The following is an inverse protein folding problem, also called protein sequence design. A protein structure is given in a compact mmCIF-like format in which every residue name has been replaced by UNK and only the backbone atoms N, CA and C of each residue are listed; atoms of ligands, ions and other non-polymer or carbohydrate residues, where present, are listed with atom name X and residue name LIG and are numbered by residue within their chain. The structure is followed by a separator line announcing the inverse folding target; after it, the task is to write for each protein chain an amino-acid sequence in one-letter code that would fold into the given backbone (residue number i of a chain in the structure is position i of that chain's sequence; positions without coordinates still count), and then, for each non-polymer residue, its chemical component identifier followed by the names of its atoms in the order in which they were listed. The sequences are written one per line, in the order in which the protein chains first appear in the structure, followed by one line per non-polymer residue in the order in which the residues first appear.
data_IF_528916762196
#
_entry.id   IF_528916762196
#
_cell.length_a   1.000
_cell.length_b   1.000
_cell.length_c   1.000
_cell.angle_alpha   90.00
_cell.angle_beta   90.00
_cell.angle_gamma   90.00
#
_symmetry.space_group_name_H-M   'P 1'
#
loop_
_entity.id
_entity.type
_entity.pdbx_description
1 polymer ?
#
# COMPACT_ATOMS: atom_id res chain seq x y z
N UNK A 1 -27.77 -24.91 -20.50
CA UNK A 1 -26.64 -25.71 -19.73
C UNK A 1 -26.43 -25.73 -18.54
N UNK A 2 -26.21 -27.65 -17.84
CA UNK A 2 -27.07 -27.56 -16.84
C UNK A 2 -26.06 -26.92 -15.63
N UNK A 3 -26.89 -27.08 -14.83
CA UNK A 3 -26.52 -26.00 -13.41
C UNK A 3 -25.33 -26.62 -12.76
N UNK A 4 -24.94 -28.21 -12.43
CA UNK A 4 -23.66 -28.38 -12.33
C UNK A 4 -22.18 -28.28 -13.25
N UNK A 5 -22.45 -27.85 -14.61
CA UNK A 5 -21.28 -27.06 -15.18
C UNK A 5 -20.75 -25.83 -14.86
N UNK A 6 -22.30 -24.48 -14.43
CA UNK A 6 -21.51 -24.03 -13.96
C UNK A 6 -21.25 -23.60 -12.76
N UNK A 7 -21.24 -24.43 -11.81
CA UNK A 7 -20.75 -24.65 -10.33
C UNK A 7 -19.49 -24.43 -10.48
N UNK A 8 -18.81 -25.93 -11.22
CA UNK A 8 -17.79 -26.26 -11.63
C UNK A 8 -17.04 -25.47 -11.89
N UNK A 9 -17.41 -24.63 -12.93
CA UNK A 9 -16.49 -23.48 -13.46
C UNK A 9 -16.04 -22.19 -12.42
N UNK A 10 -17.52 -21.58 -11.65
CA UNK A 10 -17.30 -20.73 -11.02
C UNK A 10 -16.22 -21.43 -9.88
N UNK A 11 -16.53 -22.59 -9.36
CA UNK A 11 -15.22 -23.03 -8.13
C UNK A 11 -14.01 -23.09 -8.35
N UNK A 12 -13.61 -23.57 -10.33
CA UNK A 12 -12.38 -23.39 -10.53
C UNK A 12 -11.85 -22.07 -10.78
N UNK A 13 -12.35 -20.96 -11.02
CA UNK A 13 -11.86 -19.56 -11.18
C UNK A 13 -11.83 -19.33 -9.86
N UNK A 14 -12.72 -19.45 -8.77
CA UNK A 14 -12.70 -18.93 -7.47
C UNK A 14 -10.91 -19.58 -6.95
N UNK A 15 -11.06 -20.58 -7.09
CA UNK A 15 -9.53 -22.09 -6.59
C UNK A 15 -8.49 -20.77 -6.85
N UNK A 16 -8.20 -20.32 -8.20
CA UNK A 16 -7.13 -19.84 -8.51
C UNK A 16 -6.92 -18.75 -8.07
N UNK A 17 -8.28 -17.96 -7.65
CA UNK A 17 -7.88 -15.87 -7.38
C UNK A 17 -7.15 -16.54 -5.95
N UNK A 18 -7.78 -17.73 -5.46
CA UNK A 18 -7.64 -17.89 -3.84
C UNK A 18 -5.68 -18.14 -4.05
N UNK A 19 -5.44 -19.25 -4.73
CA UNK A 19 -4.13 -19.47 -5.01
C UNK A 19 -3.08 -18.51 -5.49
N UNK A 20 -3.13 -17.62 -6.53
CA UNK A 20 -2.65 -16.18 -6.80
C UNK A 20 -2.54 -15.22 -5.68
N UNK A 21 -4.08 -15.45 -4.68
CA UNK A 21 -3.18 -14.46 -3.43
C UNK A 21 -2.03 -15.26 -2.57
N UNK A 22 -1.88 -16.51 -1.97
CA UNK A 22 -1.70 -17.42 -1.71
C UNK A 22 -0.20 -17.30 -2.21
N UNK A 23 0.27 -16.91 -3.40
CA UNK A 23 1.12 -17.27 -3.55
C UNK A 23 2.01 -15.77 -3.94
N UNK A 24 1.11 -14.99 -4.40
CA UNK A 24 1.66 -13.51 -3.81
C UNK A 24 1.91 -13.13 -2.15
N UNK A 25 1.00 -12.95 -1.75
CA UNK A 25 1.28 -12.99 0.10
C UNK A 25 2.80 -14.08 0.46
N UNK A 26 2.49 -15.06 -0.01
CA UNK A 26 4.33 -15.85 0.69
C UNK A 26 5.49 -15.28 -0.12
N UNK A 27 5.42 -14.84 -1.17
CA UNK A 27 6.39 -14.83 -1.79
C UNK A 27 6.62 -13.11 -1.17
N UNK A 28 5.87 -11.97 -1.49
CA UNK A 28 6.51 -10.99 -0.63
C UNK A 28 6.61 -10.92 0.61
N UNK A 29 6.06 -11.65 1.45
CA UNK A 29 6.77 -12.36 2.80
C UNK A 29 8.26 -12.52 3.60
N UNK A 30 8.77 -13.19 1.77
CA UNK A 30 9.93 -14.56 2.30
C UNK A 30 11.12 -13.02 1.68
N UNK A 31 10.73 -11.70 1.21
CA UNK A 31 11.81 -10.93 0.68
C UNK A 31 12.74 -10.04 1.48
N UNK A 32 11.58 -9.64 2.24
CA UNK A 32 11.89 -8.02 3.64
C UNK A 32 12.67 -8.57 4.78
N UNK A 33 13.44 -9.16 5.17
CA UNK A 33 14.45 -9.20 5.85
C UNK A 33 15.89 -8.46 6.00
N UNK A 34 16.08 -7.28 5.55
CA UNK A 34 17.33 -6.72 5.47
C UNK A 34 16.74 -5.02 5.36
N UNK A 35 16.02 -5.30 6.51
CA UNK A 35 15.46 -3.33 6.49
C UNK A 35 17.11 -2.49 7.15
N UNK A 36 17.33 -2.11 6.34
CA UNK A 36 18.36 -1.34 7.15
C UNK A 36 18.19 -0.24 7.69
N UNK A 37 17.65 -0.51 8.66
CA UNK A 37 17.37 -0.32 10.44
C UNK A 37 18.47 1.60 10.22
N UNK A 38 18.05 2.56 10.66
CA UNK A 38 18.96 3.62 10.43
C UNK A 38 19.19 3.56 11.76
N UNK A 39 21.32 3.65 11.59
CA UNK A 39 21.79 3.66 12.56
C UNK A 39 21.64 4.52 13.69
N UNK A 40 20.85 4.52 14.57
CA UNK A 40 20.53 5.26 15.40
C UNK A 40 21.38 4.92 16.75
N UNK A 41 21.20 5.31 17.99
CA UNK A 41 21.69 4.91 19.46
C UNK A 41 20.72 4.35 20.04
N UNK A 42 21.09 3.58 21.09
CA UNK A 42 20.35 2.55 21.40
C UNK A 42 19.08 3.62 22.43
N UNK A 43 19.76 4.39 22.72
CA UNK A 43 18.66 5.71 23.52
C UNK A 43 18.11 5.90 22.89
N UNK A 44 18.44 6.70 21.41
CA UNK A 44 17.18 7.21 20.96
C UNK A 44 16.00 5.96 20.20
N UNK A 45 16.38 4.73 20.21
CA UNK A 45 15.68 3.77 19.79
C UNK A 45 14.62 3.56 20.84
N UNK A 46 15.18 3.20 21.81
CA UNK A 46 13.97 3.20 23.51
C UNK A 46 13.08 4.31 23.61
N UNK A 47 13.25 5.48 22.95
CA UNK A 47 12.72 6.99 23.29
C UNK A 47 11.93 6.92 22.14
N UNK A 48 11.80 6.99 21.19
CA UNK A 48 10.99 6.26 20.12
C UNK A 48 10.25 5.39 20.12
N UNK A 49 10.79 3.72 20.64
CA UNK A 49 9.74 3.35 21.07
C UNK A 49 8.93 3.31 22.33
N UNK A 50 9.22 4.29 23.02
CA UNK A 50 8.10 4.50 24.31
C UNK A 50 7.45 5.67 23.75
N UNK A 51 7.71 6.46 22.91
CA UNK A 51 6.36 7.09 22.07
C UNK A 51 5.45 6.81 21.73
N UNK A 52 5.66 5.88 20.73
CA UNK A 52 5.27 4.54 19.76
C UNK A 52 4.38 3.83 20.59
N UNK A 53 5.18 3.22 21.80
CA UNK A 53 3.83 1.97 22.49
C UNK A 53 2.64 3.26 22.89
N UNK A 54 2.70 4.22 23.45
CA UNK A 54 1.76 5.05 23.40
C UNK A 54 0.95 5.30 22.64
N UNK A 55 1.21 5.82 21.25
CA UNK A 55 0.35 5.79 20.22
C UNK A 55 -0.38 4.28 19.91
N UNK A 56 0.47 3.24 20.24
CA UNK A 56 -0.20 2.34 19.63
C UNK A 56 -1.23 1.87 20.37
N UNK A 57 -1.62 2.57 21.79
CA UNK A 57 -2.67 2.12 22.70
C UNK A 57 -3.73 3.44 22.09
N UNK A 58 -3.59 4.04 21.47
CA UNK A 58 -4.60 5.20 20.72
C UNK A 58 -5.23 4.60 19.47
N UNK A 59 -4.29 3.97 18.58
CA UNK A 59 -4.15 3.93 17.54
C UNK A 59 -5.14 2.20 17.44
N UNK A 60 -5.15 1.49 18.28
CA UNK A 60 -5.81 0.28 18.03
C UNK A 60 -7.50 0.08 18.38
N UNK A 61 -7.72 1.53 18.61
CA UNK A 61 -9.55 1.05 18.12
C UNK A 61 -9.64 1.70 16.54
N UNK A 62 -8.78 2.69 16.23
CA UNK A 62 -8.92 2.91 14.74
C UNK A 62 -8.29 1.72 13.89
N UNK A 63 -7.68 1.15 14.11
CA UNK A 63 -7.10 -0.10 13.88
C UNK A 63 -8.09 -1.49 14.02
N UNK A 64 -8.94 -1.48 14.82
CA UNK A 64 -10.41 -2.52 14.90
C UNK A 64 -11.22 -1.68 13.72
N UNK A 65 -11.66 -0.72 13.62
CA UNK A 65 -12.57 0.27 12.87
C UNK A 65 -12.05 -0.23 11.36
N UNK A 66 -11.23 -0.20 11.00
CA UNK A 66 -10.44 -0.28 9.71
C UNK A 66 -10.71 -1.88 9.20
N UNK A 67 -11.00 -2.89 10.42
CA UNK A 67 -10.83 -4.25 10.37
C UNK A 67 -12.21 -4.43 10.09
N UNK A 68 -13.65 -3.71 10.69
CA UNK A 68 -14.21 -4.25 10.80
C UNK A 68 -15.31 -3.24 9.62
N UNK A 69 -15.16 -1.72 9.15
CA UNK A 69 -15.07 -1.50 7.79
C UNK A 69 -14.22 -2.74 6.36
N UNK A 70 -13.52 -3.02 6.39
CA UNK A 70 -13.11 -4.33 5.51
C UNK A 70 -14.04 -5.12 5.32
N UNK A 71 -14.62 -5.72 6.45
CA UNK A 71 -15.27 -6.99 6.58
C UNK A 71 -16.51 -6.37 6.29
N UNK A 72 -16.97 -5.11 6.39
CA UNK A 72 -18.45 -4.72 5.31
C UNK A 72 -18.26 -4.48 3.79
N UNK A 73 -16.68 -4.42 3.89
CA UNK A 73 -16.54 -4.02 2.18
C UNK A 73 -16.65 -5.86 1.52
N UNK A 74 -15.99 -6.24 2.18
CA UNK A 74 -15.60 -7.47 1.80
C UNK A 74 -17.03 -8.23 1.62
N UNK A 75 -18.11 -7.76 2.52
CA UNK A 75 -19.73 -8.41 2.29
C UNK A 75 -20.54 -7.84 1.29
N UNK A 76 -20.25 -6.82 1.08
CA UNK A 76 -21.00 -5.99 -0.46
C UNK A 76 -20.73 -6.43 -1.68
N UNK A 77 -18.88 -6.40 -1.53
CA UNK A 77 -18.48 -7.13 -2.79
C UNK A 77 -19.14 -8.75 -3.20
N UNK A 78 -19.60 -9.11 -1.99
CA UNK A 78 -19.82 -10.96 -2.17
C UNK A 78 -21.10 -11.22 -2.25
N UNK A 79 -21.99 -9.64 -2.42
CA UNK A 79 -23.39 -9.82 -2.13
C UNK A 79 -23.94 -10.17 -3.72
N UNK A 80 -25.30 -10.86 -3.84
CA UNK A 80 -25.63 -11.30 -5.10
C UNK A 80 -26.03 -10.22 -5.61
N UNK A 81 -26.24 -9.13 -5.14
CA UNK A 81 -26.88 -7.51 -5.95
C UNK A 81 -25.66 -6.73 -5.15
N UNK A 82 -25.15 -6.01 -6.29
CA UNK A 82 -23.98 -5.29 -6.08
C UNK A 82 -24.64 -3.59 -5.94
N UNK A 83 -24.27 -3.58 -4.48
CA UNK A 83 -24.58 -2.13 -4.48
C UNK A 83 -23.24 -0.88 -4.43
N UNK A 84 -23.53 -0.03 -5.33
CA UNK A 84 -22.69 0.81 -5.65
C UNK A 84 -22.56 2.07 -4.80
N UNK A 85 -23.61 2.32 -3.47
CA UNK A 85 -23.51 3.62 -2.68
C UNK A 85 -23.31 2.98 -1.64
N UNK A 86 -23.09 1.71 -1.29
CA UNK A 86 -22.87 1.03 0.22
C UNK A 86 -20.85 0.34 -0.39
N UNK A 87 -21.29 0.40 -1.12
CA UNK A 87 -19.32 0.39 -1.70
C UNK A 87 -18.34 1.52 -1.73
N UNK A 88 -19.11 3.06 -2.28
CA UNK A 88 -18.24 4.35 -2.07
C UNK A 88 -18.20 4.64 -0.88
N UNK A 89 -19.13 4.37 0.02
CA UNK A 89 -19.16 4.53 1.36
C UNK A 89 -18.47 4.04 2.38
N UNK A 90 -18.60 2.27 2.04
CA UNK A 90 -17.21 1.30 2.87
C UNK A 90 -15.56 1.69 2.45
N UNK A 91 -15.51 2.03 1.15
CA UNK A 91 -13.91 2.65 1.16
C UNK A 91 -14.02 3.79 1.74
N UNK A 92 -14.91 5.03 1.67
CA UNK A 92 -14.50 6.37 2.33
C UNK A 92 -14.37 6.32 3.84
N UNK A 93 -15.25 5.46 4.50
CA UNK A 93 -14.96 4.86 5.77
C UNK A 93 -13.40 4.18 6.27
N UNK A 94 -13.08 3.44 5.54
CA UNK A 94 -11.87 2.75 5.60
C UNK A 94 -10.50 3.79 5.04
N UNK A 95 -11.17 4.84 4.09
CA UNK A 95 -9.79 5.77 3.89
C UNK A 95 -9.37 6.61 5.10
N UNK A 96 -10.90 7.29 5.50
CA UNK A 96 -10.73 7.97 6.47
C UNK A 96 -10.18 7.40 7.33
N UNK A 97 -10.25 6.12 8.49
CA UNK A 97 -9.74 5.76 9.41
C UNK A 97 -8.47 5.39 8.86
N UNK A 98 -7.97 5.05 8.03
CA UNK A 98 -6.37 4.94 7.54
C UNK A 98 -5.69 6.19 7.49
N UNK A 99 -6.29 7.16 7.10
CA UNK A 99 -5.56 8.77 6.97
C UNK A 99 -5.44 9.36 8.51
N UNK A 100 -6.70 8.84 9.52
CA UNK A 100 -6.36 9.38 11.19
C UNK A 100 -5.07 8.43 11.76
N UNK A 101 -5.32 7.15 11.49
CA UNK A 101 -3.94 6.41 12.10
C UNK A 101 -2.65 7.47 11.15
N UNK A 102 -2.48 7.25 9.85
CA UNK A 102 -1.65 7.95 9.83
C UNK A 102 -0.97 9.12 10.58
N UNK A 103 -1.61 10.31 10.33
CA UNK A 103 -2.11 11.52 11.05
C UNK A 103 -1.38 10.70 12.38
N UNK A 104 -2.08 10.80 13.27
CA UNK A 104 -1.65 9.78 14.68
C UNK A 104 0.30 9.58 14.60
N UNK A 105 0.06 9.08 13.85
CA UNK A 105 1.57 7.97 13.52
C UNK A 105 2.19 9.37 13.29
N UNK A 106 1.95 10.57 12.32
CA UNK A 106 3.10 11.33 11.80
C UNK A 106 2.93 12.30 12.91
N UNK A 107 2.25 12.59 13.82
CA UNK A 107 2.42 13.67 15.02
C UNK A 107 3.13 12.72 15.96
N UNK A 108 3.36 11.67 16.58
CA UNK A 108 4.43 11.12 17.49
C UNK A 108 5.40 10.73 16.86
N UNK A 109 5.54 10.29 15.71
CA UNK A 109 6.63 10.98 14.68
C UNK A 109 7.98 12.17 15.22
N UNK A 110 6.95 13.25 14.83
CA UNK A 110 7.06 14.23 14.84
C UNK A 110 7.35 14.71 16.63
N UNK A 111 6.82 14.40 17.76
CA UNK A 111 6.99 14.58 19.52
C UNK A 111 8.35 13.74 19.19
N UNK A 112 8.28 12.20 18.68
CA UNK A 112 9.72 12.01 19.07
C UNK A 112 10.98 12.39 18.72
N UNK A 113 10.95 13.08 17.35
CA UNK A 113 11.90 13.69 16.79
C UNK A 113 12.48 14.91 17.21
N UNK A 114 11.42 15.50 17.66
CA UNK A 114 11.61 16.69 19.06
C UNK A 114 12.95 16.58 20.15
N UNK A 115 12.50 15.49 20.75
CA UNK A 115 13.76 14.68 22.08
C UNK A 115 14.75 14.16 21.14
N UNK A 116 15.08 14.18 19.98
CA UNK A 116 15.86 13.72 18.85
C UNK A 116 17.31 14.74 19.16
N UNK A 117 18.76 14.56 19.35
CA UNK A 117 19.69 15.56 18.82
C UNK A 117 19.49 15.53 17.23
N UNK A 118 20.12 16.76 16.98
CA UNK A 118 19.95 17.15 15.51
C UNK A 118 20.67 15.92 14.93
N UNK A 119 21.91 15.26 14.95
CA UNK A 119 22.05 14.36 14.07
C UNK A 119 21.66 13.13 13.87
N UNK A 120 20.80 12.77 15.29
CA UNK A 120 20.05 11.79 15.25
C UNK A 120 19.06 12.01 14.05
N UNK A 121 18.61 13.25 14.46
CA UNK A 121 16.90 13.76 13.43
C UNK A 121 17.60 13.52 12.02
N UNK A 122 18.97 14.13 11.87
CA UNK A 122 19.35 14.16 9.98
C UNK A 122 19.66 12.57 10.03
N UNK A 123 19.88 11.61 10.15
CA UNK A 123 20.05 10.15 10.20
C UNK A 123 18.58 9.65 9.38
N UNK A 124 17.67 10.09 11.00
CA UNK A 124 16.51 9.24 10.51
C UNK A 124 15.58 9.98 9.61
N UNK A 125 15.87 11.32 9.45
CA UNK A 125 15.08 11.72 7.76
C UNK A 125 15.39 11.62 6.48
N UNK A 126 16.73 10.99 6.55
CA UNK A 126 16.87 10.80 5.19
C UNK A 126 16.62 8.64 5.35
N UNK A 127 16.36 8.04 6.11
CA UNK A 127 15.24 6.99 6.07
C UNK A 127 14.14 7.25 6.01
N UNK A 128 13.59 8.19 6.43
CA UNK A 128 12.24 8.44 6.34
C UNK A 128 11.73 9.13 4.99
N UNK A 129 12.27 10.24 4.64
CA UNK A 129 12.04 10.38 2.91
C UNK A 129 12.47 9.34 2.01
N UNK A 130 13.04 8.69 2.21
CA UNK A 130 13.16 7.25 0.95
C UNK A 130 12.12 6.11 1.03
N UNK A 131 11.32 6.14 2.44
CA UNK A 131 10.30 5.43 2.38
C UNK A 131 8.72 6.14 2.14
N UNK A 132 9.07 7.36 2.18
CA UNK A 132 7.73 8.15 2.06
C UNK A 132 7.93 9.20 0.20
N UNK A 133 9.06 8.65 -0.46
CA UNK A 133 9.33 8.76 -1.74
C UNK A 133 8.15 7.90 -2.38
N UNK A 134 7.57 8.23 -3.35
CA UNK A 134 6.65 7.26 -4.12
C UNK A 134 7.81 6.29 -4.58
N UNK A 135 7.84 5.10 -4.53
CA UNK A 135 8.97 4.03 -4.79
C UNK A 135 9.08 4.05 -6.01
N UNK A 136 10.41 5.03 -7.19
CA UNK A 136 10.88 5.12 -8.14
C UNK A 136 11.57 4.17 -8.25
N UNK A 137 12.15 3.23 -7.19
CA UNK A 137 13.02 2.15 -7.01
C UNK A 137 12.66 0.92 -6.97
N UNK A 138 10.99 0.75 -6.99
CA UNK A 138 10.05 -0.09 -6.68
C UNK A 138 9.81 -1.20 -8.12
N UNK A 139 10.99 -1.73 -8.55
CA UNK A 139 10.82 -2.16 -9.90
C UNK A 139 10.20 -1.86 -11.00
N UNK A 140 11.48 -0.91 -11.97
CA UNK A 140 11.39 -0.79 -13.00
C UNK A 140 11.79 -1.62 -13.43
N UNK A 141 10.83 -2.82 -13.47
CA UNK A 141 10.80 -3.71 -14.69
C UNK A 141 11.57 -2.94 -15.83
N UNK A 142 13.02 -3.82 -16.31
CA UNK A 142 13.88 -2.91 -17.37
C UNK A 142 12.86 -2.66 -18.51
N UNK A 143 12.79 -1.56 -18.20
CA UNK A 143 11.84 -0.66 -19.37
C UNK A 143 12.83 -1.10 -20.85
N UNK A 144 12.16 -2.35 -21.37
CA UNK A 144 13.31 -2.82 -22.19
C UNK A 144 13.64 -1.12 -23.44
N UNK A 145 14.93 -1.34 -24.32
CA UNK A 145 15.16 -0.48 -25.05
C UNK A 145 13.84 0.08 -25.95
N UNK A 146 13.29 -1.09 -26.55
CA UNK A 146 11.96 -0.62 -26.98
C UNK A 146 10.71 -0.22 -26.51
N UNK A 147 11.19 -0.31 -25.04
CA UNK A 147 9.28 0.36 -24.30
C UNK A 147 10.34 2.05 -24.00
N UNK A 148 11.18 1.97 -23.73
CA UNK A 148 11.95 3.51 -23.85
C UNK A 148 11.81 4.22 -25.38
N UNK A 149 12.43 3.97 -26.67
CA UNK A 149 11.79 3.90 -28.02
C UNK A 149 10.56 4.13 -28.12
N UNK A 150 9.24 3.88 -27.70
CA UNK A 150 7.99 3.53 -27.81
C UNK A 150 7.47 5.01 -27.01
N UNK A 151 7.96 5.05 -26.01
CA UNK A 151 7.37 6.18 -25.17
C UNK A 151 8.11 7.62 -25.98
N UNK A 152 9.10 7.69 -26.08
CA UNK A 152 9.78 8.60 -27.02
C UNK A 152 9.44 9.37 -28.19
N UNK A 153 8.88 8.11 -29.21
CA UNK A 153 7.92 8.09 -30.40
C UNK A 153 6.85 9.14 -30.10
N UNK A 154 6.34 8.13 -28.94
CA UNK A 154 4.45 8.84 -28.72
C UNK A 154 4.76 10.02 -28.57
N UNK A 155 5.88 10.61 -27.77
CA UNK A 155 6.11 12.18 -27.37
C UNK A 155 6.20 12.82 -28.54
N UNK A 156 6.86 12.89 -29.29
CA UNK A 156 7.70 13.24 -30.52
C UNK A 156 6.49 13.68 -31.61
N UNK A 157 5.42 11.83 -31.11
CA UNK A 157 4.23 12.40 -32.12
C UNK A 157 2.96 13.58 -32.11
N UNK A 158 2.94 13.15 -30.31
CA UNK A 158 2.04 14.33 -29.52
C UNK A 158 2.75 15.34 -30.01
N UNK A 159 3.77 15.83 -29.74
CA UNK A 159 4.27 17.79 -30.52
C UNK A 159 4.18 17.59 -31.36
N UNK A 160 4.13 16.96 -32.45
CA UNK A 160 3.98 17.16 -34.00
C UNK A 160 2.00 17.17 -34.41
N UNK A 161 1.21 17.06 -33.13
CA UNK A 161 -0.10 17.03 -33.07
C UNK A 161 -0.83 16.08 -34.31
N UNK A 162 0.03 14.55 -33.97
CA UNK A 162 -0.21 13.18 -34.57
C UNK A 162 -0.51 12.52 -33.64
N UNK A 163 -2.42 12.35 -33.59
CA UNK A 163 -2.55 11.37 -32.37
C UNK A 163 -2.31 10.04 -32.30
N UNK A 164 -1.30 9.71 -31.91
CA UNK A 164 -1.19 8.12 -31.87
C UNK A 164 -2.14 7.25 -30.67
N UNK A 165 -2.76 6.54 -31.34
CA UNK A 165 -3.56 5.28 -30.52
C UNK A 165 -2.78 4.46 -30.38
N UNK A 166 -2.42 3.92 -29.35
CA UNK A 166 -1.82 2.77 -28.64
C UNK A 166 -2.27 1.78 -29.96
N UNK A 167 -1.89 1.08 -30.77
CA UNK A 167 -2.19 -0.38 -31.42
C UNK A 167 -1.72 -1.58 -30.63
N UNK A 168 -2.48 -2.24 -29.67
CA UNK A 168 -2.03 -3.14 -28.77
C UNK A 168 -1.33 -4.31 -29.80
#
# INVERSE_FOLDING_TARGET
MHKTAKIIVTLSILLNVVLLSFVTVSFFRHQDHKSSAPQISEAAREKIKEKFSKADMNIRPQLQQVRETSTVLKDIIAAPEFDKAAYEKAIDDVMTARQSIARERALKMGEAMADLPAEERKTLSHGLMRSLSPSMDGNTRRITPEARERFKNWQNNRANGQGGRFTE
#
